data_IF_973466386405
#
_entry.id   IF_973466386405
#
_cell.length_a   1.000
_cell.length_b   1.000
_cell.length_c   1.000
_cell.angle_alpha   90.00
_cell.angle_beta   90.00
_cell.angle_gamma   90.00
#
_symmetry.space_group_name_H-M   'P 1'
#
loop_
_entity.id
_entity.type
_entity.pdbx_description
1 polymer ?
#
# COMPACT_ATOMS: atom_id res chain seq x y z
N UNK A 1 10.98 -1.73 17.11
CA UNK A 1 11.69 -2.22 15.91
C UNK A 1 11.09 -3.17 15.74
N UNK A 2 10.75 -4.17 16.34
CA UNK A 2 9.81 -5.57 15.29
C UNK A 2 8.95 -4.72 14.85
N UNK A 3 7.95 -4.13 15.65
CA UNK A 3 5.99 -3.83 15.34
C UNK A 3 6.37 -2.90 13.99
N UNK A 4 7.16 -1.83 14.02
CA UNK A 4 7.97 -0.99 12.94
C UNK A 4 7.99 -2.27 11.72
N UNK A 5 8.56 -2.50 11.57
CA UNK A 5 9.17 -3.86 10.43
C UNK A 5 8.34 -4.44 10.16
N UNK A 6 7.40 -5.15 10.72
CA UNK A 6 6.41 -5.90 10.60
C UNK A 6 5.30 -5.27 10.07
N UNK A 7 4.63 -3.86 10.19
CA UNK A 7 3.80 -2.87 9.48
C UNK A 7 4.22 -2.11 8.19
N UNK A 8 5.19 -2.21 8.44
CA UNK A 8 6.24 -1.80 7.21
C UNK A 8 5.78 -2.80 5.91
N UNK A 9 6.57 -4.50 6.78
CA UNK A 9 6.63 -5.35 5.34
C UNK A 9 4.90 -5.78 5.07
N UNK A 10 3.99 -5.90 6.31
CA UNK A 10 2.74 -6.54 5.32
C UNK A 10 1.67 -5.16 4.99
N UNK A 11 1.90 -3.80 5.60
CA UNK A 11 1.39 -3.09 4.71
C UNK A 11 2.26 -3.17 3.14
N UNK A 12 3.44 -3.00 2.85
CA UNK A 12 4.18 -3.57 1.38
C UNK A 12 2.95 -4.35 0.65
N UNK A 13 3.05 -5.60 1.31
CA UNK A 13 2.42 -7.15 0.95
C UNK A 13 1.51 -6.52 0.46
N UNK A 14 0.09 -6.15 1.34
CA UNK A 14 -0.99 -5.41 1.00
C UNK A 14 -0.92 -4.47 -0.29
N UNK A 15 0.08 -3.97 -0.22
CA UNK A 15 -0.20 -2.60 -1.72
C UNK A 15 0.17 -3.47 -2.37
N UNK A 16 1.29 -4.08 -2.68
CA UNK A 16 1.91 -4.92 -3.88
C UNK A 16 0.55 -5.28 -4.53
N UNK A 17 0.09 -6.36 -3.01
CA UNK A 17 -1.13 -7.35 -4.03
C UNK A 17 -2.14 -6.77 -4.73
N UNK A 18 -2.35 -5.57 -3.65
CA UNK A 18 -3.62 -4.74 -4.38
C UNK A 18 -3.56 -3.88 -5.67
N UNK A 19 -2.44 -3.43 -5.17
CA UNK A 19 -1.36 -2.17 -6.69
C UNK A 19 -1.46 -3.22 -8.04
N UNK A 20 -1.00 -4.34 -7.88
CA UNK A 20 -0.90 -5.28 -9.18
C UNK A 20 -2.56 -5.05 -9.96
N UNK A 21 -3.17 -5.87 -8.38
CA UNK A 21 -5.23 -6.11 -9.55
C UNK A 21 -5.19 -4.59 -9.70
N UNK A 22 -4.83 -3.34 -9.30
CA UNK A 22 -5.58 -1.72 -10.20
C UNK A 22 -4.69 -1.59 -11.00
N UNK A 23 -3.18 -2.76 -11.36
CA UNK A 23 -2.65 -2.36 -12.16
C UNK A 23 -3.30 -2.96 -13.51
N UNK A 24 -3.24 -4.08 -13.20
CA UNK A 24 -3.95 -4.89 -14.49
C UNK A 24 -5.54 -4.68 -14.82
N UNK A 25 -6.16 -4.29 -13.78
CA UNK A 25 -7.53 -3.41 -14.61
C UNK A 25 -7.10 -2.29 -15.29
N UNK A 26 -6.23 -1.32 -15.06
CA UNK A 26 -6.05 -0.20 -16.35
C UNK A 26 -5.63 -0.61 -16.96
N UNK A 27 -4.55 -1.57 -17.38
CA UNK A 27 -4.05 -2.58 -18.77
C UNK A 27 -5.03 -2.83 -19.63
N UNK A 28 -5.44 -3.39 -19.11
CA UNK A 28 -7.34 -4.31 -19.48
C UNK A 28 -8.11 -3.04 -20.15
N UNK A 29 -7.97 -2.07 -19.62
CA UNK A 29 -9.40 -0.67 -20.32
C UNK A 29 -10.10 -1.50 -20.12
N UNK A 30 -10.82 -1.59 -19.58
CA UNK A 30 -12.36 -2.01 -18.20
C UNK A 30 -13.42 -0.71 -18.38
N UNK A 31 -13.84 -0.16 -19.57
CA UNK A 31 -14.02 1.18 -18.96
C UNK A 31 -15.10 1.65 -17.59
N UNK A 32 -15.82 0.95 -16.90
CA UNK A 32 -16.22 1.24 -15.73
C UNK A 32 -14.81 0.79 -14.81
N UNK A 33 -14.90 -0.38 -14.30
CA UNK A 33 -13.44 -0.55 -13.24
C UNK A 33 -11.92 0.31 -13.48
N UNK A 34 -11.98 0.64 -15.13
CA UNK A 34 -10.94 1.45 -15.05
C UNK A 34 -11.00 2.83 -14.57
N UNK A 35 -11.72 3.52 -14.89
CA UNK A 35 -12.72 4.66 -14.14
C UNK A 35 -12.85 4.67 -12.53
N UNK A 36 -13.23 3.56 -11.86
CA UNK A 36 -13.17 3.28 -10.39
C UNK A 36 -12.17 3.42 -9.49
N UNK A 37 -10.98 2.42 -10.35
CA UNK A 37 -9.73 2.23 -10.22
C UNK A 37 -8.74 3.55 -10.23
N UNK A 38 -9.24 4.29 -11.27
CA UNK A 38 -8.43 5.95 -11.34
C UNK A 38 -9.03 6.71 -10.05
N UNK A 39 -10.25 6.75 -9.92
CA UNK A 39 -10.68 7.42 -8.88
C UNK A 39 -9.63 6.89 -7.51
N UNK A 40 -9.98 5.88 -7.23
CA UNK A 40 -9.66 5.43 -5.91
C UNK A 40 -7.96 5.16 -5.46
N UNK A 41 -7.50 5.51 -6.92
CA UNK A 41 -6.10 5.51 -6.85
C UNK A 41 -5.59 6.89 -6.60
N UNK A 42 -6.29 7.81 -7.16
CA UNK A 42 -6.27 9.48 -7.05
C UNK A 42 -6.54 10.02 -5.40
N UNK A 43 -7.64 9.46 -4.76
CA UNK A 43 -7.83 9.16 -3.33
C UNK A 43 -6.72 8.89 -2.80
N UNK A 44 -6.40 7.85 -3.07
CA UNK A 44 -5.13 6.93 -1.96
C UNK A 44 -4.07 7.52 -2.05
N UNK A 45 -3.63 8.32 -3.16
CA UNK A 45 -2.84 9.15 -3.45
C UNK A 45 -2.28 10.54 -3.32
N UNK A 46 -3.98 11.34 -3.28
CA UNK A 46 -3.97 12.33 -3.13
C UNK A 46 -4.16 12.92 -1.75
N UNK A 47 -4.47 12.28 -1.10
CA UNK A 47 -5.04 12.78 0.50
C UNK A 47 -3.74 11.95 1.36
N UNK A 48 -3.68 12.94 2.15
CA UNK A 48 -2.58 12.48 3.48
C UNK A 48 -2.53 11.38 3.79
N UNK A 49 -1.95 10.78 4.05
CA UNK A 49 -1.88 9.12 5.00
C UNK A 49 -2.65 8.90 6.30
N UNK A 50 -1.64 10.29 7.32
CA UNK A 50 -2.95 10.69 8.63
C UNK A 50 -4.04 10.95 8.66
N UNK A 51 -4.21 11.13 7.64
CA UNK A 51 -6.06 11.62 7.52
C UNK A 51 -6.60 9.93 7.27
N UNK A 52 -6.17 9.06 6.47
CA UNK A 52 -6.37 7.87 5.93
C UNK A 52 -6.16 6.85 7.81
N UNK A 53 -5.14 7.17 8.07
CA UNK A 53 -4.92 6.64 9.13
C UNK A 53 -6.26 7.00 10.48
N UNK A 54 -6.65 8.05 10.35
CA UNK A 54 -7.85 8.18 11.42
C UNK A 54 -8.93 8.00 10.78
N UNK A 55 -9.06 7.81 9.61
CA UNK A 55 -10.45 7.15 8.78
C UNK A 55 -10.41 5.71 8.94
N UNK A 56 -9.43 5.00 9.25
CA UNK A 56 -9.46 3.69 9.12
C UNK A 56 -9.43 3.87 10.98
N UNK A 57 -9.02 4.19 11.80
CA UNK A 57 -8.83 4.03 13.25
C UNK A 57 -10.41 4.37 14.29
N UNK A 58 -11.43 5.66 13.50
CA UNK A 58 -11.79 6.12 13.81
C UNK A 58 -13.59 5.88 13.60
N UNK A 59 -13.47 5.99 11.66
CA UNK A 59 -14.85 5.80 10.89
C UNK A 59 -14.71 4.59 10.59
N UNK A 60 -14.09 3.23 10.65
CA UNK A 60 -14.39 1.95 10.08
C UNK A 60 -15.06 1.82 11.79
N UNK A 61 -15.09 2.09 13.07
CA UNK A 61 -15.68 1.41 14.21
C UNK A 61 -17.44 1.91 14.02
N UNK A 62 -16.99 3.29 14.00
CA UNK A 62 -18.11 4.23 13.82
C UNK A 62 -19.33 3.78 12.44
N UNK A 63 -18.86 3.20 11.49
CA UNK A 63 -19.62 3.08 10.52
C UNK A 63 -20.43 1.76 10.89
N UNK A 64 -19.10 0.52 11.61
CA UNK A 64 -19.86 -0.93 11.91
C UNK A 64 -21.12 -0.88 13.35
N UNK A 65 -20.96 0.55 14.39
CA UNK A 65 -21.89 1.07 15.23
C UNK A 65 -22.79 1.35 14.62
N UNK A 66 -22.78 2.18 13.55
CA UNK A 66 -24.16 2.83 12.92
C UNK A 66 -24.86 1.48 11.91
N UNK A 67 -24.09 0.80 11.53
CA UNK A 67 -24.44 -0.72 10.43
C UNK A 67 -25.57 -1.73 11.64
N UNK A 68 -24.58 -1.95 12.61
CA UNK A 68 -25.20 -2.62 13.95
C UNK A 68 -26.26 -1.63 14.30
N UNK A 69 -26.89 -0.32 14.76
CA UNK A 69 -27.80 0.54 14.93
C UNK A 69 -28.96 0.16 13.82
N UNK A 70 -28.62 0.17 12.97
CA UNK A 70 -29.86 -0.01 11.87
C UNK A 70 -30.02 -1.11 11.34
N UNK A 71 -29.65 -2.13 11.45
CA UNK A 71 -29.70 -3.39 10.88
C UNK A 71 -29.72 -4.40 11.91
N UNK A 72 -29.64 -4.36 13.58
CA UNK A 72 -29.89 -5.42 14.69
C UNK A 72 -28.70 -6.02 14.40
N UNK A 73 -27.71 -5.87 13.49
CA UNK A 73 -26.47 -6.86 13.41
C UNK A 73 -25.25 -6.80 14.49
N UNK A 74 -24.79 -7.82 14.79
CA UNK A 74 -24.06 -7.81 16.22
C UNK A 74 -22.27 -8.15 15.60
N UNK A 75 -21.66 -6.93 14.59
CA UNK A 75 -20.34 -6.57 14.11
C UNK A 75 -19.69 -6.82 15.20
N UNK A 76 -18.56 -7.40 15.98
CA UNK A 76 -17.48 -7.40 16.74
C UNK A 76 -16.75 -6.33 16.09
N UNK A 77 -16.80 -5.27 16.26
CA UNK A 77 -15.53 -4.24 15.95
C UNK A 77 -14.68 -3.90 16.87
N UNK A 78 -14.88 -3.99 18.48
CA UNK A 78 -14.22 -3.56 19.44
C UNK A 78 -12.82 -4.10 19.87
N UNK A 79 -12.50 -4.88 19.32
CA UNK A 79 -11.74 -5.88 19.78
C UNK A 79 -10.53 -5.70 18.53
N UNK A 80 -10.98 -5.08 17.78
CA UNK A 80 -9.52 -4.64 16.33
C UNK A 80 -8.30 -4.19 17.10
N UNK A 81 -7.16 -4.72 16.96
CA UNK A 81 -6.30 -4.09 16.95
C UNK A 81 -5.70 -2.28 16.74
N UNK A 82 -5.30 -1.39 17.08
CA UNK A 82 -5.14 -0.62 16.24
C UNK A 82 -4.11 -0.62 15.03
N UNK A 83 -2.99 -1.62 15.26
CA UNK A 83 -2.19 -2.19 14.95
C UNK A 83 -2.86 -2.68 13.07
N UNK A 84 -3.72 -3.40 13.25
CA UNK A 84 -4.46 -4.08 12.07
C UNK A 84 -4.93 -2.73 11.07
N UNK A 85 -5.58 -1.38 12.34
CA UNK A 85 -6.18 0.08 11.58
C UNK A 85 -4.92 0.22 10.98
N UNK A 86 -3.89 0.48 11.51
CA UNK A 86 -2.55 1.15 11.11
C UNK A 86 -2.16 0.60 9.38
N UNK A 87 -2.16 -1.32 9.65
CA UNK A 87 -1.93 -2.05 8.83
C UNK A 87 -2.45 -1.77 7.19
N UNK A 88 -4.47 -1.53 6.95
CA UNK A 88 -5.04 -1.57 6.04
C UNK A 88 -5.00 0.03 5.72
N UNK A 89 -4.87 0.93 6.75
CA UNK A 89 -4.96 2.40 5.94
C UNK A 89 -3.00 2.53 5.27
N UNK A 90 -2.01 2.25 5.71
CA UNK A 90 -0.98 1.77 4.98
C UNK A 90 -0.84 0.98 3.92
N UNK A 91 -1.24 -0.24 3.75
CA UNK A 91 -1.37 -0.81 2.94
C UNK A 91 -2.41 -0.34 1.67
N UNK A 92 -3.32 -0.06 1.72
CA UNK A 92 -4.21 0.70 1.21
C UNK A 92 -3.51 2.38 0.46
N UNK A 93 -3.07 2.66 1.43
CA UNK A 93 -2.21 4.24 0.64
C UNK A 93 -1.17 3.56 -0.36
N UNK A 94 -0.55 2.57 0.43
CA UNK A 94 0.85 1.78 -0.73
C UNK A 94 -0.14 1.34 -1.76
N UNK A 95 -1.15 0.76 -1.92
CA UNK A 95 -1.64 -0.12 -3.23
C UNK A 95 -2.21 1.30 -4.10
N UNK A 96 -2.12 2.57 -3.77
CA UNK A 96 -2.15 3.39 -4.66
C UNK A 96 -0.62 3.44 -5.57
N UNK A 97 0.39 3.48 -4.77
CA UNK A 97 1.43 3.69 -5.45
C UNK A 97 2.02 2.75 -6.17
N UNK A 98 1.97 1.63 -5.59
CA UNK A 98 2.21 0.09 -6.08
C UNK A 98 1.42 0.24 -7.43
N UNK A 99 0.00 0.36 -7.82
CA UNK A 99 -0.79 0.67 -9.18
C UNK A 99 0.34 1.43 -10.04
N UNK A 100 0.39 2.39 -9.87
CA UNK A 100 1.46 2.70 -10.90
C UNK A 100 2.68 2.87 -11.18
N UNK A 101 3.38 2.09 -10.38
CA UNK A 101 4.94 1.77 -9.89
C UNK A 101 4.81 0.42 -11.16
N UNK A 102 3.68 -0.47 -10.41
CA UNK A 102 3.68 -1.49 -11.71
C UNK A 102 3.32 -1.26 -13.20
N UNK A 103 2.37 -0.82 -13.42
CA UNK A 103 1.53 -0.56 -14.35
C UNK A 103 2.74 0.62 -15.35
N UNK A 104 3.57 0.92 -14.44
CA UNK A 104 4.57 1.91 -15.43
C UNK A 104 5.51 1.29 -16.11
N UNK A 105 6.64 0.23 -15.17
CA UNK A 105 7.41 -0.64 -15.32
C UNK A 105 6.89 -1.63 -16.21
N UNK A 106 5.71 -2.39 -16.57
CA UNK A 106 5.19 -3.18 -17.29
C UNK A 106 5.03 -1.97 -18.82
N UNK A 107 5.00 -1.40 -18.51
CA UNK A 107 4.72 -0.25 -19.90
C UNK A 107 5.94 0.24 -20.56
N UNK A 108 7.22 0.34 -19.45
CA UNK A 108 8.36 0.75 -20.30
C UNK A 108 9.16 -0.52 -20.98
N UNK A 109 8.61 -1.95 -20.67
CA UNK A 109 9.41 -2.66 -21.85
C UNK A 109 9.18 -2.48 -23.44
N UNK A 110 10.42 -2.46 -23.84
CA UNK A 110 10.01 -1.98 -25.69
C UNK A 110 8.87 -2.58 -26.66
N UNK A 111 8.13 -2.23 -27.29
CA UNK A 111 7.34 -2.76 -27.95
C UNK A 111 8.19 -4.07 -29.13
N UNK A 112 9.61 -2.80 -29.32
CA UNK A 112 10.49 -4.07 -30.39
C UNK A 112 10.57 -5.91 -29.80
N UNK A 113 11.04 -5.30 -29.02
CA UNK A 113 11.54 -6.93 -28.09
C UNK A 113 10.25 -7.54 -27.90
N UNK A 114 8.90 -7.09 -27.88
CA UNK A 114 7.88 -7.90 -27.90
C UNK A 114 7.25 -8.46 -29.09
N UNK A 115 7.27 -8.15 -29.97
CA UNK A 115 7.62 -7.67 -31.71
C UNK A 115 8.72 -9.17 -31.83
N UNK A 116 10.06 -9.00 -31.97
CA UNK A 116 10.58 -9.65 -31.62
C UNK A 116 10.24 -10.96 -31.33
N UNK A 117 10.23 -11.16 -30.26
CA UNK A 117 9.62 -12.55 -29.52
C UNK A 117 8.69 -13.55 -30.74
N UNK A 118 7.33 -12.02 -30.85
CA UNK A 118 6.45 -12.84 -31.99
C UNK A 118 6.74 -13.73 -32.93
N UNK A 119 8.14 -13.09 -33.46
CA UNK A 119 8.73 -13.02 -34.55
C UNK A 119 9.50 -14.39 -34.79
N UNK A 120 9.92 -14.87 -33.33
CA UNK A 120 10.47 -15.98 -33.53
C UNK A 120 9.49 -17.46 -32.80
N UNK A 121 8.30 -16.94 -33.00
CA UNK A 121 7.10 -17.69 -32.60
C UNK A 121 6.70 -18.21 -31.35
N UNK A 122 7.40 -16.84 -30.63
CA UNK A 122 6.75 -16.99 -28.70
C UNK A 122 5.74 -16.80 -28.98
N UNK A 123 5.37 -17.90 -27.83
CA UNK A 123 3.61 -17.52 -27.30
C UNK A 123 3.87 -16.49 -26.38
N UNK A 124 2.32 -15.74 -25.89
CA UNK A 124 2.33 -14.47 -25.44
C UNK A 124 2.73 -14.66 -23.65
N UNK A 125 2.63 -15.90 -23.20
CA UNK A 125 2.53 -16.27 -22.15
C UNK A 125 4.22 -16.38 -21.60
N UNK A 126 5.35 -17.27 -22.60
CA UNK A 126 6.53 -16.92 -22.95
C UNK A 126 7.12 -15.63 -23.23
N UNK A 127 6.71 -14.66 -23.70
CA UNK A 127 7.28 -13.58 -24.04
C UNK A 127 6.65 -13.05 -22.91
N UNK A 128 6.09 -12.57 -21.80
CA UNK A 128 5.43 -12.41 -20.98
C UNK A 128 6.30 -12.97 -19.69
N UNK A 129 6.93 -14.18 -19.70
CA UNK A 129 7.37 -14.80 -18.73
C UNK A 129 9.40 -14.74 -18.75
N UNK A 130 9.42 -14.60 -20.45
CA UNK A 130 10.83 -14.35 -20.38
C UNK A 130 11.48 -13.20 -20.58
N UNK A 131 10.67 -12.26 -21.12
CA UNK A 131 10.99 -10.87 -20.98
C UNK A 131 10.17 -9.28 -20.67
N UNK A 132 9.06 -9.87 -20.59
CA UNK A 132 8.28 -8.53 -20.17
C UNK A 132 8.47 -8.41 -18.66
N UNK A 133 8.14 -9.47 -17.91
CA UNK A 133 8.35 -9.77 -16.63
C UNK A 133 9.74 -9.28 -15.58
N UNK A 134 10.82 -9.78 -16.39
CA UNK A 134 11.94 -9.48 -15.99
C UNK A 134 13.04 -8.15 -15.90
N UNK A 135 12.48 -8.18 -17.20
CA UNK A 135 12.53 -5.96 -17.08
C UNK A 135 12.02 -5.53 -17.11
N UNK A 136 10.76 -5.54 -16.62
CA UNK A 136 9.70 -4.77 -15.75
C UNK A 136 10.15 -4.96 -14.17
N UNK A 137 10.55 -6.12 -14.37
CA UNK A 137 10.85 -5.90 -12.17
C UNK A 137 12.71 -5.19 -12.02
N UNK A 138 13.40 -5.54 -12.78
CA UNK A 138 14.42 -4.19 -12.92
C UNK A 138 13.75 -2.93 -13.12
N UNK A 139 13.63 -2.89 -13.76
CA UNK A 139 12.61 -1.21 -13.88
C UNK A 139 12.01 -0.84 -12.43
N UNK A 140 11.38 -1.93 -11.94
CA UNK A 140 10.44 -1.45 -10.56
C UNK A 140 11.79 -1.53 -9.56
N UNK A 141 12.07 -2.64 -9.34
CA UNK A 141 13.28 -2.33 -7.95
C UNK A 141 13.23 -0.99 -7.38
N UNK A 142 14.11 -0.34 -8.13
CA UNK A 142 14.84 0.67 -7.91
C UNK A 142 13.57 1.96 -6.73
N UNK A 143 12.59 1.97 -7.20
CA UNK A 143 11.29 2.68 -7.14
C UNK A 143 10.73 1.49 -6.11
N UNK A 144 10.54 0.30 -5.66
CA UNK A 144 10.06 -0.46 -4.87
C UNK A 144 10.75 -0.01 -3.58
N UNK A 145 12.21 -0.36 -3.86
CA UNK A 145 13.06 -0.07 -2.71
C UNK A 145 13.28 1.56 -2.42
N UNK A 146 12.59 2.44 -3.11
CA UNK A 146 12.62 3.43 -2.70
C UNK A 146 10.73 3.40 -1.63
N UNK A 147 9.80 2.81 -2.14
CA UNK A 147 8.36 3.56 -1.85
C UNK A 147 8.58 2.50 -0.43
N UNK A 148 9.64 0.99 -0.24
CA UNK A 148 9.31 0.09 1.35
C UNK A 148 10.37 1.10 2.50
N UNK A 149 11.27 2.13 1.95
CA UNK A 149 12.03 3.12 2.91
C UNK A 149 10.86 4.16 3.05
N UNK A 150 10.23 4.36 2.10
CA UNK A 150 8.68 5.30 2.53
C UNK A 150 8.07 4.93 3.35
N UNK A 151 7.93 3.92 3.30
CA UNK A 151 6.64 3.07 4.46
C UNK A 151 7.36 2.82 5.94
N UNK A 152 8.54 2.60 5.92
CA UNK A 152 9.12 2.63 7.36
C UNK A 152 9.15 3.79 7.87
N UNK A 153 9.30 5.16 7.16
CA UNK A 153 9.51 6.33 7.54
C UNK A 153 7.48 6.40 8.31
N UNK A 154 7.09 6.31 7.17
CA UNK A 154 5.39 5.97 7.27
C UNK A 154 4.94 5.51 8.76
N UNK A 155 5.62 4.72 9.02
CA UNK A 155 4.87 3.75 10.33
C UNK A 155 5.22 4.99 11.32
N UNK A 156 6.03 5.51 11.39
CA UNK A 156 5.89 7.05 12.72
C UNK A 156 4.63 7.28 12.95
N UNK A 157 3.68 7.25 11.90
CA UNK A 157 2.10 8.18 11.93
C UNK A 157 1.35 6.88 12.78
N UNK A 158 2.20 5.81 12.83
CA UNK A 158 0.95 4.63 13.33
C UNK A 158 0.47 4.76 14.67
N UNK A 159 1.26 6.02 15.11
CA UNK A 159 0.67 6.27 17.10
C UNK A 159 -0.51 6.45 17.33
N UNK A 160 -0.46 7.73 16.10
CA UNK A 160 -2.13 8.27 15.84
C UNK A 160 -3.42 6.70 15.88
N UNK A 161 -2.41 5.58 15.97
CA UNK A 161 -3.84 4.35 15.81
C UNK A 161 -3.51 3.61 16.93
N UNK A 162 -2.87 4.56 18.21
CA UNK A 162 -2.56 3.61 19.44
C UNK A 162 -1.19 2.53 19.45
N UNK A 163 -0.48 2.42 18.07
CA UNK A 163 0.56 1.51 17.42
C UNK A 163 1.99 1.95 18.68
N UNK A 164 2.53 1.12 19.61
CA UNK A 164 3.75 1.96 20.07
C UNK A 164 4.63 1.29 18.78
N UNK A 165 5.15 1.45 17.76
CA UNK A 165 6.49 1.60 16.81
C UNK A 165 7.51 2.28 17.56
N UNK A 166 8.58 2.19 16.59
CA UNK A 166 10.06 2.62 17.15
C UNK A 166 9.95 4.43 17.36
N UNK A 167 9.56 5.05 16.82
CA UNK A 167 9.32 6.17 16.96
C UNK A 167 8.58 6.77 18.18
N UNK A 168 7.39 5.85 18.28
CA UNK A 168 6.66 5.85 19.82
C UNK A 168 7.11 5.64 20.60
N UNK A 169 7.55 4.86 20.58
CA UNK A 169 8.53 4.39 22.09
C UNK A 169 9.53 5.35 22.00
N UNK A 170 10.54 5.93 21.28
CA UNK A 170 11.33 7.03 21.44
C UNK A 170 10.50 8.31 22.10
N UNK A 171 9.63 8.74 21.78
CA UNK A 171 8.76 9.95 22.37
C UNK A 171 8.59 9.47 23.97
N UNK A 172 7.84 8.04 24.02
CA UNK A 172 7.59 7.94 25.48
C UNK A 172 8.77 8.44 26.57
N UNK A 173 10.29 8.26 25.67
CA UNK A 173 11.70 7.37 26.43
C UNK A 173 12.02 8.79 26.82
N UNK A 174 11.66 9.77 25.92
CA UNK A 174 12.49 11.17 25.49
C UNK A 174 11.21 12.35 26.81
N UNK A 175 10.20 11.98 26.74
CA UNK A 175 9.26 11.97 27.49
C UNK A 175 9.19 12.19 28.95
N UNK A 176 10.08 11.33 29.36
CA UNK A 176 10.08 10.56 30.53
C UNK A 176 11.33 10.83 31.22
N UNK A 177 12.67 11.55 30.07
CA UNK A 177 13.80 11.60 29.96
C UNK A 177 13.94 13.11 30.33
N UNK A 178 13.52 13.88 29.32
CA UNK A 178 13.39 15.13 28.99
C UNK A 178 14.85 15.11 27.87
N UNK A 179 15.06 13.94 27.28
CA UNK A 179 16.53 14.28 26.39
C UNK A 179 15.89 13.61 25.22
N UNK A 180 15.04 14.78 24.74
CA UNK A 180 14.47 14.60 23.09
C UNK A 180 15.59 14.10 21.57
N UNK A 181 17.00 15.28 21.99
CA UNK A 181 17.92 15.53 21.31
C UNK A 181 18.54 13.95 21.15
N UNK A 182 18.92 13.51 22.34
CA UNK A 182 19.49 12.51 21.88
C UNK A 182 19.24 10.85 21.92
N UNK A 183 17.74 11.17 21.44
CA UNK A 183 16.57 10.23 21.61
C UNK A 183 16.48 9.89 20.38
N UNK A 184 16.36 11.04 19.27
CA UNK A 184 15.72 11.13 18.06
C UNK A 184 16.90 11.35 17.23
#
# INVERSE_FOLDING_TARGET
>A
LPITLELAVVSMLIGLGLGLVMAIIKMKKIRVLTQITNLLISLLRGTPVIVQLYVAFFGIPMMFKAINQQFGTNLAVANISGFVYAMIALGLNQAGFMAEIIRSALQSVDPGQIEAAHALGMTYPQTLRRIILPEAFEVALPTLGNSFISIIKGTSLAFTCAVVEITAQGQIIAGKTYRYFEVY
#
